data_IF_661777691790
#
_entry.id   IF_661777691790
#
_cell.length_a   1.000
_cell.length_b   1.000
_cell.length_c   1.000
_cell.angle_alpha   90.00
_cell.angle_beta   90.00
_cell.angle_gamma   90.00
#
_symmetry.space_group_name_H-M   'P 1'
#
loop_
_entity.id
_entity.type
_entity.pdbx_description
1 polymer ?
#
# COMPACT_ATOMS: atom_id res chain seq x y z
N UNK A 1 -27.13 60.98 16.33
CA UNK A 1 -27.71 60.60 15.30
C UNK A 1 -28.14 59.00 15.86
N UNK A 2 -28.50 58.74 17.52
CA UNK A 2 -28.97 57.78 17.89
C UNK A 2 -30.49 57.52 17.65
N UNK A 3 -30.62 56.11 16.61
CA UNK A 3 -31.84 55.57 16.16
C UNK A 3 -31.77 54.32 15.29
N UNK A 4 -30.81 53.09 15.93
CA UNK A 4 -30.90 51.72 15.40
C UNK A 4 -30.31 50.73 16.30
N UNK A 5 -30.84 51.15 17.73
CA UNK A 5 -31.26 50.09 18.74
C UNK A 5 -32.12 49.74 19.70
N UNK A 6 -33.33 49.86 19.17
CA UNK A 6 -34.47 49.52 19.83
C UNK A 6 -35.37 48.41 18.43
N UNK A 7 -35.57 47.67 18.68
CA UNK A 7 -36.42 46.25 18.29
C UNK A 7 -35.28 44.93 18.62
N UNK A 8 -34.73 44.37 19.55
CA UNK A 8 -35.29 43.32 20.12
C UNK A 8 -36.73 43.28 20.81
N UNK A 9 -37.44 42.08 21.13
CA UNK A 9 -38.65 41.63 21.54
C UNK A 9 -40.12 41.94 20.52
N UNK A 10 -40.54 40.87 19.70
CA UNK A 10 -42.09 40.63 19.85
C UNK A 10 -42.11 39.85 18.09
N UNK A 11 -41.56 38.44 18.60
CA UNK A 11 -42.05 37.52 17.20
C UNK A 11 -42.24 35.98 18.57
N UNK A 12 -43.00 36.05 19.14
CA UNK A 12 -43.80 34.66 19.47
C UNK A 12 -44.48 34.08 18.57
N UNK A 13 -44.03 33.43 17.73
CA UNK A 13 -44.73 32.12 16.75
C UNK A 13 -44.99 31.48 17.60
N UNK A 14 -46.36 31.25 17.47
CA UNK A 14 -46.88 29.92 18.05
C UNK A 14 -46.76 28.67 16.84
N UNK A 15 -45.85 28.13 17.16
CA UNK A 15 -46.12 26.66 16.83
C UNK A 15 -47.41 25.96 17.37
N UNK A 16 -47.75 25.33 16.22
CA UNK A 16 -48.88 24.27 15.84
C UNK A 16 -48.37 23.40 15.71
N UNK A 17 -48.97 22.40 16.36
CA UNK A 17 -47.92 20.67 16.16
C UNK A 17 -49.18 20.36 14.92
N UNK A 18 -47.85 19.66 14.02
CA UNK A 18 -47.93 19.38 12.91
C UNK A 18 -47.12 17.66 12.96
N UNK A 19 -47.51 17.02 12.44
CA UNK A 19 -47.80 15.16 12.56
C UNK A 19 -45.84 14.97 11.94
N UNK A 20 -45.62 13.86 12.68
CA UNK A 20 -44.53 13.16 12.30
C UNK A 20 -44.46 12.96 10.75
N UNK A 21 -42.94 13.44 10.61
CA UNK A 21 -42.84 12.94 9.41
C UNK A 21 -41.40 14.01 8.75
N UNK A 22 -39.95 13.64 8.58
CA UNK A 22 -38.58 13.85 7.81
C UNK A 22 -38.48 15.92 8.16
N UNK A 23 -38.55 16.15 9.61
CA UNK A 23 -37.64 17.22 9.51
C UNK A 23 -36.28 17.51 8.38
N UNK A 24 -36.18 17.85 7.56
CA UNK A 24 -35.43 18.28 6.44
C UNK A 24 -34.44 19.64 7.42
N UNK A 25 -33.50 19.48 7.58
CA UNK A 25 -32.42 20.78 8.01
C UNK A 25 -31.95 21.88 6.75
N UNK A 26 -31.97 22.75 7.24
CA UNK A 26 -31.41 23.76 5.55
C UNK A 26 -30.16 23.30 5.95
N UNK A 27 -29.60 23.27 5.02
CA UNK A 27 -27.82 23.36 4.68
C UNK A 27 -27.76 24.42 3.80
N UNK A 28 -26.69 25.17 4.41
CA UNK A 28 -26.32 26.04 2.84
C UNK A 28 -25.51 25.25 1.81
N UNK A 29 -25.98 25.39 1.17
CA UNK A 29 -25.28 24.62 -0.53
C UNK A 29 -24.15 25.54 -1.26
N UNK A 30 -23.28 24.74 -0.11
CA UNK A 30 -21.56 24.93 -0.46
C UNK A 30 -21.49 24.06 -2.36
N UNK A 31 -21.30 24.79 -3.46
CA UNK A 31 -20.83 23.75 -4.40
C UNK A 31 -19.78 23.35 -4.31
N UNK A 32 -20.09 21.81 -3.98
CA UNK A 32 -18.78 20.77 -3.95
C UNK A 32 -19.11 20.31 -5.19
N UNK A 33 -18.10 19.91 -6.10
CA UNK A 33 -17.72 19.28 -7.11
C UNK A 33 -18.12 17.98 -7.13
N UNK A 34 -19.83 17.44 -7.22
CA UNK A 34 -20.24 16.17 -7.54
C UNK A 34 -19.81 15.17 -8.62
N UNK A 35 -18.93 14.41 -7.87
CA UNK A 35 -18.26 13.34 -9.06
C UNK A 35 -19.33 12.26 -9.29
N UNK A 36 -19.81 12.31 -10.71
CA UNK A 36 -20.65 11.04 -10.28
C UNK A 36 -20.67 9.30 -10.24
N UNK A 37 -19.10 9.58 -10.35
CA UNK A 37 -18.93 8.13 -9.69
C UNK A 37 -19.07 7.66 -8.41
N UNK A 38 -18.87 8.83 -7.68
CA UNK A 38 -18.78 8.76 -6.23
C UNK A 38 -20.35 8.30 -5.82
N UNK A 39 -21.02 8.93 -6.47
CA UNK A 39 -22.69 9.25 -6.17
C UNK A 39 -23.25 7.76 -6.41
N UNK A 40 -22.50 7.64 -7.44
CA UNK A 40 -23.22 6.05 -8.08
C UNK A 40 -22.94 5.22 -7.16
N UNK A 41 -21.51 4.88 -6.22
CA UNK A 41 -21.23 4.12 -5.06
C UNK A 41 -21.73 4.70 -3.80
N UNK A 42 -22.26 5.56 -3.73
CA UNK A 42 -23.32 5.84 -2.63
C UNK A 42 -24.72 4.92 -2.82
N UNK A 43 -25.05 5.61 -3.88
CA UNK A 43 -26.12 4.65 -4.25
C UNK A 43 -26.47 3.21 -4.52
N UNK A 44 -25.47 2.87 -4.56
CA UNK A 44 -25.33 1.19 -4.60
C UNK A 44 -25.11 0.37 -3.31
N UNK A 45 -24.46 1.16 -2.23
CA UNK A 45 -24.61 0.92 -1.05
C UNK A 45 -26.38 1.50 -0.35
N UNK A 46 -26.59 2.15 -1.25
CA UNK A 46 -28.21 2.20 -0.46
C UNK A 46 -28.90 1.68 -0.96
N UNK A 47 -29.15 0.84 -2.11
CA UNK A 47 -30.35 0.08 -2.47
C UNK A 47 -29.81 -1.40 -2.33
N UNK A 48 -28.21 -1.45 -1.63
CA UNK A 48 -27.83 -2.96 -1.41
C UNK A 48 -28.71 -2.93 -0.17
N UNK A 49 -28.36 -1.82 1.13
CA UNK A 49 -28.86 -2.01 2.14
C UNK A 49 -30.43 -2.03 2.02
N UNK A 50 -31.51 -1.12 1.17
CA UNK A 50 -33.04 -1.26 0.83
C UNK A 50 -33.34 -2.47 0.32
N UNK A 51 -32.69 -2.90 -0.20
CA UNK A 51 -32.88 -4.61 -1.03
C UNK A 51 -32.45 -5.55 0.67
N UNK A 52 -32.01 -5.66 0.96
CA UNK A 52 -31.33 -6.68 2.02
C UNK A 52 -31.43 -6.66 3.70
N UNK A 53 -32.20 -4.96 3.65
CA UNK A 53 -32.35 -4.79 5.02
C UNK A 53 -31.15 -5.15 6.00
N UNK A 54 -30.28 -4.96 5.49
CA UNK A 54 -29.00 -6.00 6.32
C UNK A 54 -28.52 -4.39 7.00
N UNK A 55 -27.81 -4.27 8.37
CA UNK A 55 -26.97 -2.93 9.31
C UNK A 55 -26.07 -2.53 8.35
N UNK A 56 -25.73 -1.47 8.33
CA UNK A 56 -24.93 -0.48 7.77
C UNK A 56 -23.16 -1.13 8.18
N UNK A 57 -23.23 -1.83 9.39
CA UNK A 57 -22.17 -2.35 10.13
C UNK A 57 -21.78 -3.74 9.36
N UNK A 58 -22.84 -3.86 9.00
CA UNK A 58 -22.87 -5.73 8.34
C UNK A 58 -22.57 -5.72 6.81
N UNK A 59 -23.47 -4.78 6.28
CA UNK A 59 -23.50 -4.27 4.99
C UNK A 59 -21.87 -4.09 4.53
N UNK A 60 -21.27 -3.13 4.77
CA UNK A 60 -19.89 -2.57 4.53
C UNK A 60 -19.06 -3.43 4.35
N UNK A 61 -18.24 -4.34 5.76
CA UNK A 61 -17.54 -5.44 5.38
C UNK A 61 -18.24 -6.43 4.62
N UNK A 62 -19.34 -7.08 4.59
CA UNK A 62 -19.50 -7.65 3.51
C UNK A 62 -19.52 -7.88 2.29
N UNK A 63 -19.35 -6.63 1.50
CA UNK A 63 -19.69 -6.02 0.26
C UNK A 63 -17.91 -5.25 0.23
N UNK A 64 -17.17 -5.42 0.93
CA UNK A 64 -15.63 -5.33 1.14
C UNK A 64 -15.04 -6.43 0.86
N UNK A 65 -15.71 -7.70 1.47
CA UNK A 65 -14.75 -8.85 1.37
C UNK A 65 -15.10 -9.49 -0.02
N UNK A 66 -17.08 -9.74 -0.64
CA UNK A 66 -17.28 -9.93 -1.72
C UNK A 66 -16.34 -9.27 -2.78
N UNK A 67 -16.24 -7.67 -2.43
CA UNK A 67 -15.46 -7.22 -3.74
C UNK A 67 -14.32 -7.22 -4.26
N UNK A 68 -13.72 -7.74 -2.36
CA UNK A 68 -11.94 -8.13 -2.98
C UNK A 68 -12.16 -9.65 -3.39
N UNK A 69 -12.80 -10.34 -3.21
CA UNK A 69 -12.20 -11.24 -3.09
C UNK A 69 -13.04 -11.57 -5.05
N UNK A 70 -14.26 -11.09 -5.34
CA UNK A 70 -13.67 -10.78 -6.99
C UNK A 70 -13.18 -10.30 -7.81
N UNK A 71 -12.86 -8.92 -7.13
CA UNK A 71 -11.80 -8.17 -7.59
C UNK A 71 -10.36 -8.54 -7.75
N UNK A 72 -9.67 -8.01 -6.21
CA UNK A 72 -8.26 -8.24 -5.81
C UNK A 72 -7.68 -9.87 -5.90
N UNK A 73 -8.82 -10.63 -4.91
CA UNK A 73 -7.87 -11.66 -4.98
C UNK A 73 -7.12 -12.24 -5.88
N UNK A 74 -8.08 -12.54 -7.33
CA UNK A 74 -7.37 -13.16 -8.44
C UNK A 74 -6.14 -12.35 -9.38
N UNK A 75 -6.27 -10.96 -8.92
CA UNK A 75 -4.76 -10.23 -9.04
C UNK A 75 -4.16 -10.92 -8.35
N UNK A 76 -3.91 -11.24 -7.11
CA UNK A 76 -3.12 -11.48 -5.93
C UNK A 76 -2.04 -12.45 -6.05
N UNK A 77 -3.12 -13.88 -6.84
CA UNK A 77 -2.43 -15.13 -6.54
C UNK A 77 -1.81 -14.73 -7.62
N UNK A 78 -2.26 -14.07 -9.09
CA UNK A 78 -1.61 -14.30 -10.33
C UNK A 78 0.13 -13.36 -10.07
N UNK A 79 -0.53 -12.37 -9.08
CA UNK A 79 0.59 -11.64 -8.97
C UNK A 79 2.02 -12.54 -7.63
N UNK A 80 1.13 -12.87 -6.89
CA UNK A 80 2.26 -13.92 -5.83
C UNK A 80 2.31 -15.14 -6.74
N UNK A 81 2.00 -15.69 -8.08
CA UNK A 81 2.95 -16.81 -8.83
C UNK A 81 4.04 -16.15 -9.83
N UNK A 82 3.74 -14.61 -9.75
CA UNK A 82 4.68 -14.55 -10.77
C UNK A 82 6.04 -13.53 -10.48
N UNK A 83 5.81 -13.36 -8.70
CA UNK A 83 6.56 -13.35 -8.09
C UNK A 83 7.79 -14.54 -8.07
N UNK A 84 6.95 -15.76 -7.28
CA UNK A 84 7.50 -16.94 -7.17
C UNK A 84 8.66 -17.59 -8.71
N UNK A 85 8.15 -17.26 -9.78
CA UNK A 85 8.92 -17.36 -10.99
C UNK A 85 9.70 -16.55 -11.13
N UNK A 86 9.72 -15.57 -10.66
CA UNK A 86 11.16 -14.15 -10.78
C UNK A 86 11.81 -14.52 -9.43
N UNK A 87 11.67 -14.79 -8.18
CA UNK A 87 12.38 -15.40 -7.49
C UNK A 87 13.29 -16.67 -7.60
N UNK A 88 12.54 -17.30 -8.46
CA UNK A 88 13.38 -18.81 -9.10
C UNK A 88 14.49 -18.55 -9.75
N UNK A 89 14.03 -17.40 -10.79
CA UNK A 89 14.81 -17.15 -12.12
C UNK A 89 16.16 -16.22 -11.61
N UNK A 90 16.15 -15.30 -10.40
CA UNK A 90 16.91 -14.44 -9.85
C UNK A 90 18.28 -15.37 -9.08
N UNK A 91 17.77 -16.79 -8.46
CA UNK A 91 18.68 -17.72 -7.94
C UNK A 91 19.90 -17.97 -8.52
N UNK A 92 19.28 -18.07 -10.46
CA UNK A 92 20.09 -18.58 -11.24
C UNK A 92 21.28 -17.41 -11.62
N UNK A 93 20.72 -16.16 -11.66
CA UNK A 93 21.55 -15.22 -11.75
C UNK A 93 22.27 -14.58 -10.64
N UNK A 94 22.03 -14.65 -9.46
CA UNK A 94 22.66 -13.98 -8.11
C UNK A 94 23.99 -14.80 -7.86
N UNK A 95 25.05 -15.96 -8.65
CA UNK A 95 26.05 -16.22 -8.69
C UNK A 95 26.82 -15.34 -10.06
N UNK A 96 26.52 -14.74 -10.82
CA UNK A 96 26.99 -14.53 -11.42
C UNK A 96 27.54 -12.83 -11.38
N UNK A 97 26.96 -12.18 -9.98
CA UNK A 97 28.11 -10.93 -9.60
C UNK A 97 29.08 -11.28 -9.29
N UNK A 98 29.31 -11.95 -8.14
CA UNK A 98 30.49 -12.41 -7.68
C UNK A 98 31.78 -13.39 -8.42
N UNK A 99 31.09 -13.96 -9.43
CA UNK A 99 31.97 -14.26 -10.33
C UNK A 99 32.47 -13.78 -11.11
N UNK A 100 31.29 -12.26 -11.65
CA UNK A 100 32.37 -11.37 -12.47
C UNK A 100 33.45 -10.36 -11.58
N UNK A 101 32.90 -9.83 -11.04
CA UNK A 101 33.45 -9.39 -9.77
C UNK A 101 34.96 -9.87 -9.95
N UNK A 102 34.84 -11.43 -9.50
CA UNK A 102 36.20 -11.84 -9.59
C UNK A 102 37.39 -11.85 -10.81
N UNK A 103 36.26 -12.09 -12.14
CA UNK A 103 37.29 -12.28 -13.27
C UNK A 103 37.52 -10.91 -13.49
N UNK A 104 36.69 -9.99 -13.28
CA UNK A 104 37.21 -8.06 -13.39
C UNK A 104 38.15 -7.65 -12.82
N UNK A 105 38.47 -8.36 -11.25
CA UNK A 105 39.34 -8.28 -10.46
C UNK A 105 40.89 -8.79 -10.91
N UNK A 106 40.82 -9.86 -11.22
CA UNK A 106 42.10 -10.90 -11.72
C UNK A 106 42.41 -10.45 -13.04
N UNK A 107 41.73 -9.96 -14.33
CA UNK A 107 42.03 -8.98 -15.31
C UNK A 107 43.03 -7.67 -14.76
N UNK A 108 42.19 -7.67 -14.35
CA UNK A 108 43.13 -5.64 -13.67
C UNK A 108 44.54 -6.16 -13.38
N UNK A 109 44.56 -7.17 -12.43
CA UNK A 109 45.34 -7.43 -11.48
C UNK A 109 46.59 -7.84 -12.69
N UNK A 110 46.14 -8.59 -13.72
CA UNK A 110 47.22 -8.65 -14.75
C UNK A 110 47.34 -7.88 -15.25
N UNK A 111 46.43 -6.89 -16.05
CA UNK A 111 46.89 -5.70 -16.38
C UNK A 111 48.19 -4.49 -15.84
N UNK A 112 47.97 -4.78 -14.40
CA UNK A 112 48.70 -3.66 -13.37
C UNK A 112 50.24 -4.42 -13.59
N UNK A 113 50.05 -5.90 -13.48
CA UNK A 113 51.54 -6.45 -13.25
C UNK A 113 52.14 -6.43 -14.99
N UNK A 114 52.18 -6.23 -15.95
CA UNK A 114 52.40 -5.43 -17.35
C UNK A 114 52.83 -4.23 -17.13
N UNK A 115 53.39 -3.09 -16.22
CA UNK A 115 53.19 -2.20 -16.67
C UNK A 115 54.60 -1.56 -17.68
N UNK A 116 54.63 -2.28 -18.49
CA UNK A 116 56.45 -2.43 -19.16
C UNK A 116 55.67 -2.21 -20.75
N UNK A 117 55.99 -1.04 -21.33
CA UNK A 117 55.81 -0.99 -22.61
C UNK A 117 57.20 -0.87 -22.91
N UNK A 118 57.71 -1.68 -23.71
CA UNK A 118 59.22 -1.49 -24.30
C UNK A 118 59.04 -0.51 -25.82
N UNK A 119 60.06 0.44 -25.72
CA UNK A 119 60.00 1.52 -26.93
C UNK A 119 60.94 0.37 -27.84
N UNK A 120 61.22 0.82 -29.05
CA UNK A 120 61.79 0.57 -30.11
C UNK A 120 63.35 0.45 -30.00
N UNK A 121 63.57 1.42 -28.86
CA UNK A 121 65.25 1.93 -28.59
C UNK A 121 65.74 1.00 -27.27
N UNK A 122 64.81 0.35 -26.53
CA UNK A 122 64.94 -0.59 -25.64
C UNK A 122 64.86 -0.10 -24.16
N UNK A 123 64.36 1.15 -23.94
CA UNK A 123 63.86 1.60 -22.73
C UNK A 123 63.05 1.30 -21.87
N UNK A 124 62.91 1.77 -20.63
CA UNK A 124 61.68 1.06 -19.87
C UNK A 124 61.13 2.59 -19.44
N UNK A 125 59.86 2.40 -20.15
CA UNK A 125 58.96 3.70 -19.48
C UNK A 125 58.04 3.57 -18.48
N UNK A 126 58.27 3.81 -16.84
CA UNK A 126 56.62 3.59 -16.02
C UNK A 126 55.74 4.16 -16.91
N UNK A 127 54.41 3.59 -17.12
CA UNK A 127 53.23 4.10 -17.33
C UNK A 127 52.67 4.95 -16.32
N UNK A 128 52.37 5.94 -16.68
CA UNK A 128 51.29 7.15 -15.53
C UNK A 128 50.63 6.36 -14.85
N UNK A 129 50.59 6.91 -13.85
CA UNK A 129 50.13 6.07 -12.33
C UNK A 129 47.84 6.37 -13.07
N UNK A 130 47.68 6.94 -14.12
CA UNK A 130 46.42 6.54 -14.05
C UNK A 130 46.40 6.39 -15.72
N UNK A 131 46.94 5.29 -16.38
CA UNK A 131 46.07 4.27 -17.16
C UNK A 131 44.52 4.53 -16.99
N UNK A 132 43.79 4.58 -18.24
CA UNK A 132 42.40 4.48 -18.45
C UNK A 132 41.89 3.41 -18.79
N UNK A 133 43.06 2.43 -18.30
CA UNK A 133 42.94 0.66 -18.45
C UNK A 133 42.60 -0.60 -16.76
N UNK A 134 42.98 0.62 -15.92
CA UNK A 134 42.54 0.49 -14.72
C UNK A 134 41.98 0.50 -13.96
N UNK A 135 41.15 -0.63 -13.96
CA UNK A 135 39.51 -0.52 -12.76
C UNK A 135 39.72 -0.36 -11.62
N UNK A 136 38.46 0.86 -10.73
CA UNK A 136 38.98 0.76 -9.14
C UNK A 136 37.91 -0.02 -8.79
N UNK A 137 38.02 -0.27 -8.20
CA UNK A 137 37.36 -1.24 -7.14
C UNK A 137 35.76 -1.19 -7.43
N UNK A 138 35.34 0.03 -7.23
CA UNK A 138 33.73 1.02 -7.60
C UNK A 138 33.55 0.19 -9.24
N UNK A 139 34.29 0.73 -9.61
CA UNK A 139 34.13 0.65 -11.25
C UNK A 139 33.19 -0.94 -11.50
N UNK A 140 34.64 -1.61 -10.91
CA UNK A 140 34.52 -3.52 -11.26
C UNK A 140 33.33 -3.69 -10.52
N UNK A 141 32.53 -3.41 -9.12
CA UNK A 141 31.64 -3.76 -8.85
C UNK A 141 30.40 -2.98 -9.24
N UNK A 142 30.61 -1.99 -10.38
CA UNK A 142 29.36 -1.38 -10.31
C UNK A 142 29.09 -2.09 -12.16
N UNK A 143 30.27 -2.30 -13.13
CA UNK A 143 30.59 -3.60 -14.35
C UNK A 143 29.97 -4.80 -14.07
N UNK A 144 30.54 -5.15 -12.96
CA UNK A 144 29.42 -6.96 -12.46
C UNK A 144 28.06 -6.49 -12.05
N UNK A 145 27.94 -5.93 -11.55
CA UNK A 145 26.52 -4.99 -11.24
C UNK A 145 25.82 -4.91 -12.60
N UNK A 146 26.34 -4.32 -13.17
CA UNK A 146 25.38 -3.95 -14.57
C UNK A 146 24.92 -5.30 -15.43
N UNK A 147 26.54 -6.20 -16.13
CA UNK A 147 26.35 -7.50 -16.58
C UNK A 147 25.40 -8.23 -16.09
N UNK A 148 25.46 -8.39 -14.63
CA UNK A 148 24.18 -9.36 -14.35
C UNK A 148 22.94 -8.53 -14.16
N UNK A 149 22.42 -7.36 -13.84
CA UNK A 149 20.99 -6.98 -14.56
C UNK A 149 20.66 -7.07 -15.61
N UNK A 150 21.64 -6.87 -16.78
CA UNK A 150 21.34 -7.20 -18.15
C UNK A 150 20.85 -8.40 -18.88
N UNK A 151 22.27 -9.25 -18.08
CA UNK A 151 21.32 -11.13 -18.33
C UNK A 151 20.27 -11.18 -17.41
N UNK A 152 20.39 -10.78 -16.33
CA UNK A 152 18.49 -10.73 -15.58
C UNK A 152 17.34 -10.27 -16.92
N UNK A 153 17.66 -9.30 -17.14
CA UNK A 153 16.64 -8.68 -18.18
C UNK A 153 16.84 -9.27 -19.60
N UNK A 154 18.01 -9.95 -19.99
CA UNK A 154 17.47 -10.51 -21.01
C UNK A 154 16.67 -12.18 -20.35
N UNK A 155 17.18 -12.99 -19.58
CA UNK A 155 16.12 -14.00 -18.73
C UNK A 155 14.71 -13.93 -18.73
N UNK A 156 14.39 -12.99 -17.90
CA UNK A 156 13.26 -12.37 -18.01
C UNK A 156 12.51 -11.96 -18.90
N UNK A 157 12.96 -12.01 -19.97
CA UNK A 157 12.25 -11.59 -21.39
C UNK A 157 12.43 -12.86 -22.49
N UNK A 158 13.11 -14.00 -21.99
CA UNK A 158 12.87 -14.91 -22.40
C UNK A 158 11.41 -15.77 -21.70
N UNK A 159 11.47 -15.80 -20.46
CA UNK A 159 10.44 -16.15 -19.69
C UNK A 159 9.36 -15.29 -19.52
N UNK A 160 9.29 -14.37 -20.24
CA UNK A 160 8.09 -13.35 -20.22
C UNK A 160 7.67 -12.60 -18.61
N UNK A 161 8.99 -12.65 -17.92
CA UNK A 161 8.40 -12.35 -16.56
C UNK A 161 9.22 -10.94 -16.52
N UNK A 162 8.52 -10.20 -16.66
CA UNK A 162 8.82 -8.50 -16.93
C UNK A 162 8.44 -7.85 -15.39
N UNK A 163 8.94 -7.13 -14.95
CA UNK A 163 9.33 -6.77 -13.30
C UNK A 163 7.98 -5.54 -13.31
N UNK A 164 7.50 -4.71 -14.47
CA UNK A 164 6.47 -3.78 -14.30
C UNK A 164 5.20 -3.86 -13.85
N UNK A 165 4.55 -5.54 -13.99
CA UNK A 165 3.62 -6.47 -13.82
C UNK A 165 2.97 -6.27 -12.45
N UNK A 166 4.64 -6.36 -11.61
CA UNK A 166 4.60 -6.39 -10.17
C UNK A 166 3.95 -5.92 -9.58
N UNK A 167 3.87 -3.91 -10.25
CA UNK A 167 3.17 -3.09 -10.01
C UNK A 167 1.17 -3.53 -10.04
N UNK A 168 0.89 -4.30 -10.26
CA UNK A 168 -0.62 -4.31 -11.53
C UNK A 168 -1.57 -4.23 -9.83
N UNK A 169 -1.06 -5.00 -9.02
CA UNK A 169 -2.00 -4.75 -7.99
C UNK A 169 -2.19 -3.31 -7.06
N UNK A 170 -1.08 -3.13 -6.96
CA UNK A 170 -1.23 -1.11 -6.44
C UNK A 170 -1.75 -0.40 -7.51
N UNK A 171 -1.86 -0.97 -8.63
CA UNK A 171 -2.59 0.18 -9.79
C UNK A 171 -4.36 0.05 -9.80
N UNK A 172 -4.42 -1.48 -9.70
CA UNK A 172 -5.81 -1.89 -9.57
C UNK A 172 -6.31 -1.43 -8.01
N UNK A 173 -5.72 -1.73 -6.91
CA UNK A 173 -6.60 -1.35 -5.58
C UNK A 173 -6.23 0.02 -4.94
N UNK A 174 -5.41 0.99 -5.27
CA UNK A 174 -5.18 2.26 -4.97
C UNK A 174 -6.25 3.12 -5.81
N UNK A 175 -6.53 2.78 -7.08
CA UNK A 175 -8.42 3.13 -7.53
C UNK A 175 -9.75 2.96 -6.96
N UNK A 176 -9.44 1.80 -6.50
CA UNK A 176 -10.76 1.06 -6.01
C UNK A 176 -10.71 1.26 -4.68
N UNK A 177 -9.42 1.16 -3.68
CA UNK A 177 -9.82 1.88 -2.18
C UNK A 177 -10.33 3.32 -1.95
N UNK A 178 -10.13 4.51 -2.97
CA UNK A 178 -10.30 5.41 -2.99
C UNK A 178 -11.52 5.76 -3.26
N UNK A 179 -12.12 5.20 -4.51
CA UNK A 179 -13.33 5.10 -4.62
C UNK A 179 -14.46 4.80 -4.03
N UNK A 180 -14.38 3.59 -3.68
CA UNK A 180 -15.32 3.27 -2.47
C UNK A 180 -15.76 4.08 -0.68
N UNK A 181 -14.26 4.63 -0.58
CA UNK A 181 -13.68 5.32 -0.01
C UNK A 181 -14.59 6.65 0.29
N UNK A 182 -14.41 7.14 -1.04
CA UNK A 182 -15.24 8.44 -1.30
C UNK A 182 -17.03 8.41 -1.27
N UNK A 183 -17.19 7.20 -2.09
CA UNK A 183 -18.55 6.93 -1.97
C UNK A 183 -18.89 6.65 -0.99
N UNK A 184 -18.49 6.34 0.30
CA UNK A 184 -18.95 5.60 1.88
C UNK A 184 -18.86 7.19 2.37
N UNK A 185 -17.99 8.03 1.60
CA UNK A 185 -17.80 9.48 2.75
C UNK A 185 -18.95 10.12 2.02
N UNK A 186 -19.59 10.58 0.94
CA UNK A 186 -20.71 10.67 0.07
C UNK A 186 -22.13 10.07 1.34
N UNK A 187 -21.81 8.89 1.14
CA UNK A 187 -22.84 8.76 1.92
C UNK A 187 -23.50 9.17 3.55
N UNK A 188 -22.49 9.31 4.10
CA UNK A 188 -22.24 9.73 5.36
C UNK A 188 -22.27 11.12 5.90
N UNK A 189 -22.36 12.13 4.05
CA UNK A 189 -22.63 13.39 4.22
C UNK A 189 -23.72 14.21 5.08
N UNK A 190 -24.84 13.05 4.61
CA UNK A 190 -26.31 13.51 5.57
C UNK A 190 -26.25 12.14 7.14
N UNK A 191 -27.23 12.64 8.21
CA UNK A 191 -26.70 11.75 9.15
C UNK A 191 -27.54 10.52 8.99
N UNK A 192 -26.60 9.02 9.15
CA UNK A 192 -27.01 8.06 8.75
C UNK A 192 -27.50 7.26 10.00
N UNK A 193 -28.50 7.50 10.77
CA UNK A 193 -28.59 6.98 11.54
C UNK A 193 -29.79 5.15 10.97
N UNK A 194 -28.81 3.94 11.74
CA UNK A 194 -29.70 3.11 11.20
C UNK A 194 -30.94 2.82 11.78
N UNK A 195 -31.87 1.74 10.56
CA UNK A 195 -33.13 1.90 11.00
C UNK A 195 -33.67 0.12 11.40
N UNK A 196 -32.78 -0.53 10.87
CA UNK A 196 -32.47 -2.16 10.74
C UNK A 196 -31.83 -2.41 12.14
N UNK A 197 -32.23 -2.46 13.24
CA UNK A 197 -31.78 -3.59 14.08
C UNK A 197 -32.19 -4.71 14.18
N UNK A 198 -31.35 -5.86 13.61
CA UNK A 198 -31.98 -6.81 14.44
C UNK A 198 -31.66 -6.91 15.72
N UNK A 199 -32.15 -8.14 16.74
CA UNK A 199 -32.10 -8.24 17.99
C UNK A 199 -30.33 -8.55 18.24
N UNK A 200 -29.88 -9.45 17.65
CA UNK A 200 -28.36 -9.46 17.93
C UNK A 200 -27.45 -8.80 17.84
N UNK A 201 -27.47 -7.39 17.17
CA UNK A 201 -26.99 -6.05 16.92
C UNK A 201 -27.26 -5.19 17.63
N UNK A 202 -29.02 -5.42 18.45
CA UNK A 202 -29.26 -4.22 19.27
C UNK A 202 -28.55 -4.65 20.75
N UNK A 203 -28.22 -5.99 20.89
CA UNK A 203 -27.51 -5.99 22.41
C UNK A 203 -26.30 -5.75 22.18
N UNK A 204 -25.30 -4.60 20.77
CA UNK A 204 -24.42 -4.47 21.04
C UNK A 204 -24.31 -2.97 21.16
N UNK A 205 -25.68 -2.55 21.60
CA UNK A 205 -25.14 -0.93 21.76
C UNK A 205 -25.23 -0.52 20.98
N UNK A 206 -25.60 -0.25 19.40
CA UNK A 206 -25.16 0.31 18.45
C UNK A 206 -26.77 0.78 17.94
N UNK A 207 -27.50 0.43 18.73
CA UNK A 207 -28.85 0.61 18.27
C UNK A 207 -29.40 2.12 17.80
N UNK A 208 -28.38 2.94 18.47
CA UNK A 208 -28.48 4.86 18.67
C UNK A 208 -27.40 5.56 18.41
N UNK A 209 -26.73 5.02 17.54
CA UNK A 209 -25.34 5.53 16.90
C UNK A 209 -25.45 5.80 15.90
N UNK A 210 -24.69 7.36 15.64
CA UNK A 210 -24.83 7.77 14.71
C UNK A 210 -23.56 7.26 13.56
N UNK A 211 -23.55 6.73 12.72
CA UNK A 211 -22.55 6.44 11.33
C UNK A 211 -21.70 7.25 10.66
N UNK A 212 -22.57 8.73 10.46
CA UNK A 212 -21.71 9.51 9.93
C UNK A 212 -20.99 10.46 11.00
N UNK A 213 -21.10 10.27 12.19
CA UNK A 213 -20.25 11.30 13.51
C UNK A 213 -18.99 10.57 13.20
N UNK A 214 -17.91 11.29 13.08
CA UNK A 214 -16.51 11.08 14.06
C UNK A 214 -16.65 10.50 15.41
N UNK A 215 -16.51 9.62 16.09
CA UNK A 215 -16.53 8.39 16.36
C UNK A 215 -16.79 9.77 17.95
N UNK A 216 -17.71 10.02 18.31
CA UNK A 216 -18.17 10.81 19.63
C UNK A 216 -17.83 9.83 21.02
N UNK A 217 -18.71 8.69 20.89
CA UNK A 217 -18.70 7.47 21.89
C UNK A 217 -17.65 7.15 22.74
N UNK A 218 -16.57 6.84 21.54
CA UNK A 218 -15.35 5.99 21.10
C UNK A 218 -14.07 6.41 20.71
N UNK A 219 -14.03 7.52 20.73
CA UNK A 219 -12.89 8.37 19.59
C UNK A 219 -12.30 7.66 19.32
N UNK A 220 -11.10 6.98 20.00
CA UNK A 220 -10.52 6.28 19.33
C UNK A 220 -9.67 4.46 18.46
N UNK A 221 -11.08 4.08 19.15
CA UNK A 221 -10.90 2.35 18.91
C UNK A 221 -11.19 2.44 17.78
N UNK A 222 -11.68 2.90 17.00
CA UNK A 222 -11.79 2.72 15.00
C UNK A 222 -10.00 3.16 14.89
N UNK A 223 -9.73 4.34 15.05
CA UNK A 223 -8.19 4.73 14.67
C UNK A 223 -7.40 3.59 14.66
N UNK A 224 -7.12 3.37 16.41
CA UNK A 224 -6.32 2.42 17.28
C UNK A 224 -6.54 0.98 16.19
N UNK A 225 -7.83 0.38 15.68
CA UNK A 225 -8.10 -0.75 14.91
C UNK A 225 -6.81 -0.68 13.85
N UNK A 226 -7.49 0.45 13.09
CA UNK A 226 -6.84 0.71 11.78
C UNK A 226 -5.50 1.00 11.83
N UNK A 227 -4.89 1.80 12.71
CA UNK A 227 -3.78 1.82 12.66
C UNK A 227 -2.60 0.21 12.94
N UNK A 228 -3.17 -0.51 13.97
CA UNK A 228 -2.85 -1.69 14.36
C UNK A 228 -3.07 -2.34 13.39
N UNK A 229 -4.07 -2.94 12.64
CA UNK A 229 -3.97 -3.88 11.78
C UNK A 229 -3.12 -2.99 10.28
N UNK A 230 -2.94 -1.82 10.11
CA UNK A 230 -2.10 -1.21 9.23
C UNK A 230 -0.63 -1.94 9.19
N UNK A 231 -0.36 -1.28 10.22
CA UNK A 231 0.98 -1.93 10.86
C UNK A 231 1.42 -3.36 10.59
N UNK A 232 0.42 -4.20 11.44
CA UNK A 232 0.29 -5.78 11.10
C UNK A 232 0.62 -6.02 9.69
N UNK A 233 -0.46 -5.52 8.77
CA UNK A 233 0.19 -5.54 7.37
C UNK A 233 1.42 -5.39 6.90
N UNK A 234 1.77 -4.15 6.85
CA UNK A 234 3.30 -3.48 6.74
C UNK A 234 3.82 -4.60 6.84
N UNK A 235 4.30 -4.83 8.44
CA UNK A 235 5.39 -5.68 9.19
C UNK A 235 5.06 -6.74 8.59
N UNK A 236 4.23 -7.79 8.33
CA UNK A 236 4.35 -9.08 7.65
C UNK A 236 4.47 -9.13 6.09
N UNK A 237 4.15 -7.81 5.55
CA UNK A 237 4.71 -8.03 4.08
C UNK A 237 6.11 -7.66 3.95
N UNK A 238 6.93 -6.59 4.73
CA UNK A 238 8.10 -6.83 5.05
C UNK A 238 8.94 -7.65 5.64
N UNK A 239 8.44 -8.60 6.13
CA UNK A 239 8.99 -9.60 6.52
C UNK A 239 9.02 -11.25 5.30
N UNK A 240 7.86 -11.02 4.70
CA UNK A 240 7.62 -12.13 3.86
C UNK A 240 8.58 -11.87 2.53
N UNK A 241 9.18 -10.08 2.35
CA UNK A 241 9.77 -9.78 1.02
C UNK A 241 11.39 -9.79 1.73
N UNK A 242 11.61 -9.47 2.98
CA UNK A 242 13.35 -9.63 3.95
C UNK A 242 13.73 -10.96 3.69
N UNK A 243 12.85 -11.74 4.30
CA UNK A 243 13.29 -13.34 4.39
C UNK A 243 13.49 -14.03 2.99
N UNK A 244 13.33 -13.52 1.96
CA UNK A 244 13.45 -14.00 0.78
C UNK A 244 15.02 -13.74 0.15
N UNK A 245 15.27 -12.36 0.97
CA UNK A 245 16.53 -12.01 0.47
C UNK A 245 17.83 -12.62 1.09
N UNK A 246 17.28 -13.05 2.28
CA UNK A 246 18.23 -13.30 3.46
C UNK A 246 18.49 -14.57 3.41
N UNK A 247 17.53 -15.71 2.86
CA UNK A 247 17.95 -17.20 2.83
C UNK A 247 18.63 -17.02 1.80
N UNK A 248 18.92 -16.48 0.15
CA UNK A 248 19.96 -16.85 -0.31
C UNK A 248 21.34 -16.62 -0.04
N UNK A 249 21.79 -15.58 1.04
CA UNK A 249 22.84 -15.82 1.73
C UNK A 249 23.31 -17.29 2.57
N UNK A 250 23.23 -18.18 2.23
CA UNK A 250 23.80 -19.41 2.28
C UNK A 250 25.43 -19.36 2.79
N UNK A 251 26.20 -18.55 2.23
CA UNK A 251 27.40 -18.35 2.09
C UNK A 251 27.65 -17.42 3.84
N UNK A 252 28.45 -17.77 4.97
CA UNK A 252 28.76 -16.56 5.88
C UNK A 252 30.53 -16.17 4.90
N UNK A 253 30.35 -15.53 4.00
CA UNK A 253 31.09 -14.57 3.70
C UNK A 253 30.81 -13.39 3.90
N UNK A 254 31.30 -12.44 4.92
CA UNK A 254 31.49 -11.74 5.77
C UNK A 254 31.56 -10.76 4.20
N UNK A 255 30.56 -9.63 4.58
CA UNK A 255 30.81 -8.20 4.09
C UNK A 255 29.21 -7.43 4.18
N UNK A 256 29.10 -6.87 5.17
CA UNK A 256 28.33 -6.06 5.86
C UNK A 256 28.19 -4.36 4.80
N UNK A 257 28.47 -4.87 3.59
CA UNK A 257 27.78 -3.89 2.32
C UNK A 257 26.48 -4.11 2.34
N UNK A 258 25.54 -2.95 2.77
CA UNK A 258 24.00 -2.98 2.63
C UNK A 258 24.04 -2.50 1.16
N UNK A 259 23.77 -3.97 0.19
CA UNK A 259 23.67 -3.53 -0.88
C UNK A 259 22.59 -2.26 -1.25
N UNK A 260 22.77 -1.23 -2.02
CA UNK A 260 21.63 -0.35 -2.48
C UNK A 260 20.36 -1.20 -2.20
N UNK A 261 19.79 -2.18 -2.56
CA UNK A 261 18.92 -2.64 -2.66
C UNK A 261 18.29 -3.14 -1.51
N UNK A 262 18.69 -3.44 -0.56
CA UNK A 262 18.44 -3.75 0.59
C UNK A 262 17.87 -1.94 1.47
N UNK A 263 19.03 -1.15 1.63
CA UNK A 263 18.57 0.50 1.93
C UNK A 263 17.18 0.69 1.17
N UNK A 264 17.12 0.66 -0.33
CA UNK A 264 15.98 0.65 -0.77
C UNK A 264 14.86 -0.16 -0.58
N UNK A 265 14.92 -1.60 -0.26
CA UNK A 265 13.72 -1.90 0.38
C UNK A 265 13.51 -1.75 2.02
N UNK A 266 14.60 -1.24 3.23
CA UNK A 266 14.63 -0.41 3.79
C UNK A 266 14.05 0.77 4.19
N UNK A 267 14.04 1.69 2.98
CA UNK A 267 13.03 2.58 2.69
C UNK A 267 11.56 2.77 2.48
N UNK A 268 11.73 1.54 1.93
CA UNK A 268 10.21 1.63 1.32
C UNK A 268 9.71 0.87 2.55
N UNK A 269 9.88 -0.13 3.78
CA UNK A 269 9.62 -0.70 4.81
C UNK A 269 9.13 1.39 5.77
N UNK A 270 9.80 1.54 6.02
CA UNK A 270 10.18 2.97 6.67
C UNK A 270 8.94 4.18 6.00
N UNK A 271 8.77 3.99 5.29
CA UNK A 271 7.94 5.10 4.50
C UNK A 271 6.76 4.31 4.21
N UNK A 272 6.85 2.85 4.28
CA UNK A 272 4.75 2.17 4.81
C UNK A 272 4.88 2.76 6.22
N UNK A 273 5.59 2.24 7.23
CA UNK A 273 5.29 2.70 8.42
C UNK A 273 4.85 4.12 8.63
N UNK A 274 5.76 5.04 8.27
CA UNK A 274 5.00 6.37 8.31
C UNK A 274 3.49 6.65 7.56
N UNK A 275 3.28 5.64 6.56
CA UNK A 275 1.91 5.81 5.66
C UNK A 275 0.69 5.28 6.69
N UNK A 276 1.25 4.32 7.90
CA UNK A 276 0.35 3.95 8.75
C UNK A 276 0.19 4.44 10.06
N UNK A 277 1.03 5.92 10.06
CA UNK A 277 0.92 6.64 11.01
C UNK A 277 -0.34 7.95 10.16
N UNK A 278 0.26 7.74 9.06
CA UNK A 278 -0.95 9.05 8.58
C UNK A 278 -2.71 8.17 8.34
N UNK A 279 -2.64 7.15 8.06
CA UNK A 279 -3.63 6.40 7.81
C UNK A 279 -4.67 6.70 9.33
N UNK A 280 -3.70 6.19 10.50
CA UNK A 280 -4.22 6.20 11.51
C UNK A 280 -4.60 7.72 11.99
N UNK A 281 -4.32 9.19 11.69
CA UNK A 281 -4.86 10.47 12.08
C UNK A 281 -5.40 10.78 10.87
N UNK A 282 -5.82 10.10 9.55
CA UNK A 282 -6.88 10.25 8.58
C UNK A 282 -8.35 9.18 8.85
N UNK A 283 -7.99 8.21 9.62
CA UNK A 283 -8.96 7.75 10.77
C UNK A 283 -9.60 8.21 11.54
N UNK A 284 -9.03 9.22 12.15
CA UNK A 284 -9.30 9.73 13.78
C UNK A 284 -10.51 10.83 13.31
N UNK A 285 -10.50 11.46 11.66
CA UNK A 285 -11.39 12.19 11.23
C UNK A 285 -12.40 11.87 10.20
N UNK A 286 -12.22 10.34 10.15
CA UNK A 286 -13.34 9.92 9.17
C UNK A 286 -14.54 9.51 9.86
N UNK A 287 -15.92 9.49 9.01
CA UNK A 287 -16.84 8.63 9.99
C UNK A 287 -16.29 7.31 10.29
N UNK A 288 -17.74 6.69 10.83
CA UNK A 288 -17.31 5.71 12.13
C UNK A 288 -17.41 4.63 10.97
N UNK A 289 -18.43 4.54 9.50
CA UNK A 289 -18.83 3.68 8.65
C UNK A 289 -17.73 3.69 7.50
N UNK A 290 -16.51 4.47 6.99
CA UNK A 290 -15.35 4.69 6.97
C UNK A 290 -14.44 4.07 7.55
N UNK A 291 -14.46 4.11 8.33
CA UNK A 291 -13.15 3.48 9.25
C UNK A 291 -13.69 2.14 9.37
N UNK A 292 -14.96 1.92 9.50
CA UNK A 292 -15.19 0.03 9.27
C UNK A 292 -14.43 -0.49 8.14
N UNK A 293 -15.13 0.31 6.90
CA UNK A 293 -14.48 -0.20 5.57
C UNK A 293 -12.73 -0.28 5.24
N UNK A 294 -12.31 0.68 6.46
CA UNK A 294 -11.18 0.39 6.25
C UNK A 294 -10.59 -0.70 7.32
N UNK A 295 -11.35 -0.91 8.52
CA UNK A 295 -10.92 -2.32 9.54
C UNK A 295 -10.87 -3.62 8.96
N UNK A 296 -12.10 -3.48 7.88
CA UNK A 296 -12.70 -5.06 7.44
C UNK A 296 -11.54 -5.15 5.87
N UNK A 297 -11.16 -4.40 5.33
CA UNK A 297 -10.23 -3.88 4.39
C UNK A 297 -8.83 -4.48 4.58
N UNK A 298 -8.53 -4.10 5.80
CA UNK A 298 -6.96 -4.15 6.61
C UNK A 298 -7.09 -5.53 6.78
N UNK A 299 -7.99 -6.18 7.64
CA UNK A 299 -8.10 -7.67 8.00
C UNK A 299 -8.31 -8.32 6.93
N UNK A 300 -8.89 -8.53 5.87
CA UNK A 300 -9.02 -9.01 4.95
C UNK A 300 -7.82 -8.90 3.95
N UNK A 301 -6.89 -8.02 3.99
CA UNK A 301 -6.00 -7.98 3.15
C UNK A 301 -4.66 -8.85 4.02
N UNK A 302 -4.97 -8.63 5.46
CA UNK A 302 -3.85 -9.80 6.43
C UNK A 302 -4.25 -11.42 6.03
N UNK A 303 -5.69 -11.51 6.40
CA UNK A 303 -5.87 -13.09 6.31
C UNK A 303 -5.30 -13.64 4.59
N UNK A 304 -5.45 -12.83 3.58
CA UNK A 304 -5.31 -12.88 1.98
C UNK A 304 -3.56 -13.28 1.89
N UNK A 305 -3.29 -12.48 2.82
CA UNK A 305 -1.55 -12.32 2.66
C UNK A 305 -0.96 -13.63 3.66
N UNK A 306 -1.82 -14.03 4.42
CA UNK A 306 -1.59 -15.23 5.68
C UNK A 306 -1.92 -16.80 4.93
N UNK A 307 -3.01 -16.71 4.46
CA UNK A 307 -3.54 -18.06 3.28
C UNK A 307 -2.66 -18.02 1.75
N UNK A 308 -2.57 -16.60 1.13
CA UNK A 308 -1.24 -16.48 0.31
C UNK A 308 -0.07 -17.26 0.25
N UNK A 309 0.60 -16.92 1.58
CA UNK A 309 1.88 -17.51 2.09
C UNK A 309 1.63 -19.05 2.46
N UNK A 310 0.51 -19.37 3.28
CA UNK A 310 0.68 -20.81 3.04
C UNK A 310 0.01 -22.00 2.02
N UNK A 311 -0.32 -21.29 1.00
CA UNK A 311 -0.92 -21.86 -0.74
C UNK A 311 0.74 -22.11 -1.30
N UNK A 312 1.18 -20.77 -1.34
CA UNK A 312 2.04 -20.04 -2.50
C UNK A 312 3.72 -19.86 -1.83
N UNK A 313 4.14 -20.22 -0.95
CA UNK A 313 5.28 -19.49 -0.02
C UNK A 313 6.53 -19.10 -0.63
N UNK A 314 7.12 -18.09 -0.31
CA UNK A 314 8.24 -17.63 -0.57
C UNK A 314 9.39 -18.12 -0.93
N UNK A 315 9.88 -19.29 -0.02
CA UNK A 315 10.49 -19.98 0.35
C UNK A 315 10.49 -21.32 0.45
N UNK A 316 10.94 -22.07 -0.91
CA UNK A 316 10.88 -23.54 -1.55
C UNK A 316 12.73 -23.72 -1.15
#
# INVERSE_FOLDING_TARGET
MFKRLINRQNAVALSSPSPAGLRYGRFNASTKRNFSLFQSVANTFLTLHEVSQIPWIVIVPLSTITLRTLVTLPFSVWQRKRILKQQELRKLVQPITPIVKLRLAAITNKKSKNPVKINANGSLIPLPVQNPGILTPDQITLLAVKETRNRQRKLFKKHNVSLWKNALLPIVQIPLWVTISMGIRTLTEAQLVETFYPSWVAELGFGSFDLSSPLTAMPLLAPILVGTLAVLNVEYNGRLMFSSNMSSQGIKTVSRNSSRVQEAMASILNVSRLGCVVMLAMSSQAPFLLSLYWISSQLYSLVQNIVLNWIYPYQR
#
